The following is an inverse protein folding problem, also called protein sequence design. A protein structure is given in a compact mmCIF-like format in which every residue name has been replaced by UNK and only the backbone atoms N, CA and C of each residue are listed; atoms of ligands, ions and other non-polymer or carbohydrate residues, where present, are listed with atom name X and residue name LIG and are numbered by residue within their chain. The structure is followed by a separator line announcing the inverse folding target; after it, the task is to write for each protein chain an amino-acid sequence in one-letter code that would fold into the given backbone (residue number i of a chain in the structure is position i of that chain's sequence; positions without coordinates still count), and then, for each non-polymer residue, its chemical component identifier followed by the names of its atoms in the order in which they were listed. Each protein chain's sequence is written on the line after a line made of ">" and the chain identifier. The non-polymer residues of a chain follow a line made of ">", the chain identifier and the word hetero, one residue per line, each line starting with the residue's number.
data_IF_745169763337
#
_entry.id   IF_745169763337
#
_cell.length_a   1.000
_cell.length_b   1.000
_cell.length_c   1.000
_cell.angle_alpha   90.00
_cell.angle_beta   90.00
_cell.angle_gamma   90.00
#
_symmetry.space_group_name_H-M   'P 1'
#
loop_
_entity.id
_entity.type
_entity.pdbx_description
1 polymer ?
#
# COMPACT_ATOMS: atom_id res chain seq x y z
N UNK A 1 -5.78 -41.11 2.28
CA UNK A 1 -4.91 -39.27 1.77
C UNK A 1 -5.08 -38.91 2.10
N UNK A 2 -4.94 -37.77 3.47
CA UNK A 2 -5.32 -37.01 4.07
C UNK A 2 -5.50 -35.70 3.34
N UNK A 3 -6.21 -35.21 2.94
CA UNK A 3 -6.52 -33.82 2.44
C UNK A 3 -6.42 -32.58 3.28
N UNK A 4 -5.54 -32.02 3.56
CA UNK A 4 -5.44 -30.95 4.57
C UNK A 4 -6.19 -29.63 4.19
N UNK A 5 -7.34 -29.57 4.67
CA UNK A 5 -8.00 -28.40 4.55
C UNK A 5 -7.65 -27.09 5.12
N UNK A 6 -7.32 -26.22 4.15
CA UNK A 6 -6.18 -25.07 4.17
C UNK A 6 -6.99 -23.96 5.23
N UNK A 7 -7.01 -23.64 6.42
CA UNK A 7 -7.79 -23.11 6.91
C UNK A 7 -8.40 -21.61 6.07
N UNK A 8 -9.81 -21.29 6.13
CA UNK A 8 -10.36 -20.03 5.91
C UNK A 8 -9.23 -19.26 5.92
N UNK A 9 -8.61 -18.32 5.15
CA UNK A 9 -8.41 -16.99 5.77
C UNK A 9 -9.18 -15.94 6.33
N UNK A 10 -8.69 -15.75 7.36
CA UNK A 10 -9.69 -14.55 8.21
C UNK A 10 -10.28 -13.34 7.36
N UNK A 11 -11.57 -13.19 7.52
CA UNK A 11 -12.69 -12.66 7.23
C UNK A 11 -12.05 -11.31 7.80
N UNK A 12 -11.57 -10.65 7.16
CA UNK A 12 -11.09 -8.58 7.85
C UNK A 12 -12.74 -7.98 7.61
N UNK A 13 -13.35 -7.66 8.45
CA UNK A 13 -14.83 -7.23 8.71
C UNK A 13 -14.24 -5.85 7.48
N UNK A 14 -15.19 -5.50 6.43
CA UNK A 14 -15.40 -3.84 6.17
C UNK A 14 -14.44 -2.97 7.08
N UNK A 15 -15.35 -2.78 8.61
CA UNK A 15 -15.31 -1.86 9.36
C UNK A 15 -13.44 -2.27 10.30
N UNK A 16 -12.83 -3.51 10.15
CA UNK A 16 -11.73 -3.39 10.31
C UNK A 16 -10.65 -3.33 9.47
N UNK A 17 -10.99 -2.81 8.30
CA UNK A 17 -10.04 -2.57 7.05
C UNK A 17 -10.17 -0.99 6.68
N UNK A 18 -10.71 -0.44 7.34
CA UNK A 18 -10.96 1.06 7.46
C UNK A 18 -10.47 1.19 8.69
N UNK A 19 -10.48 1.09 9.92
CA UNK A 19 -9.65 1.15 10.90
C UNK A 19 -7.93 0.52 10.81
N UNK A 20 -7.74 -0.31 10.30
CA UNK A 20 -6.10 -0.80 9.57
C UNK A 20 -5.53 0.20 9.61
N UNK A 21 -4.14 0.63 9.54
CA UNK A 21 -3.17 1.33 9.68
C UNK A 21 -1.93 1.02 8.34
N UNK A 22 -2.06 2.13 7.11
CA UNK A 22 -1.32 1.55 6.20
C UNK A 22 0.06 2.14 6.67
N UNK A 23 1.15 1.36 6.15
CA UNK A 23 2.43 1.67 6.73
C UNK A 23 3.37 1.55 4.95
N UNK A 24 3.91 2.47 4.82
CA UNK A 24 4.86 2.43 3.34
C UNK A 24 5.71 1.35 3.70
N UNK A 25 6.16 0.84 2.28
CA UNK A 25 7.51 0.61 2.92
C UNK A 25 9.00 1.41 2.40
N UNK A 26 10.45 0.88 2.99
CA UNK A 26 11.17 2.00 2.77
C UNK A 26 11.41 2.10 1.35
N UNK A 27 11.85 3.18 0.81
CA UNK A 27 12.11 3.81 -0.48
C UNK A 27 13.18 4.17 -0.27
N UNK A 28 14.24 4.03 -1.41
CA UNK A 28 15.43 4.67 -1.35
C UNK A 28 15.93 5.55 -2.18
N UNK A 29 15.32 5.82 -2.89
CA UNK A 29 14.95 7.76 -3.28
C UNK A 29 13.99 7.61 -3.81
N UNK A 30 13.08 8.98 -3.30
CA UNK A 30 11.84 9.95 -4.36
C UNK A 30 12.28 11.02 -4.68
N UNK A 31 11.97 11.29 -6.23
CA UNK A 31 12.34 12.56 -6.91
C UNK A 31 10.89 12.95 -7.35
N UNK A 32 10.56 14.02 -6.88
CA UNK A 32 9.90 15.21 -7.46
C UNK A 32 9.25 14.79 -9.04
N UNK A 33 8.19 15.08 -9.44
CA UNK A 33 7.86 14.98 -10.90
C UNK A 33 6.92 16.04 -11.66
N UNK A 34 7.40 16.73 -12.61
CA UNK A 34 6.96 18.22 -13.19
C UNK A 34 5.54 18.24 -12.87
N UNK A 35 4.79 17.20 -12.98
CA UNK A 35 3.38 17.34 -12.99
C UNK A 35 2.97 17.06 -11.53
N UNK A 36 3.74 17.39 -10.26
CA UNK A 36 3.37 17.43 -8.89
C UNK A 36 3.37 16.21 -8.32
N UNK A 37 3.87 14.76 -9.06
CA UNK A 37 3.23 13.85 -8.57
C UNK A 37 4.99 13.50 -8.09
N UNK A 38 5.18 11.85 -7.71
CA UNK A 38 6.53 11.66 -6.86
C UNK A 38 7.12 10.25 -7.78
N UNK A 39 8.10 9.76 -8.11
CA UNK A 39 8.94 8.92 -9.03
C UNK A 39 9.74 8.04 -7.30
N UNK A 40 9.16 7.17 -7.21
CA UNK A 40 9.65 6.13 -5.77
C UNK A 40 10.53 4.96 -6.33
N UNK A 41 11.97 5.15 -5.82
CA UNK A 41 12.95 3.70 -6.00
C UNK A 41 13.10 3.15 -4.93
N UNK A 42 12.33 1.75 -5.28
CA UNK A 42 12.08 0.78 -4.04
C UNK A 42 13.08 -0.42 -4.33
N UNK A 43 13.28 -1.06 -3.06
CA UNK A 43 14.01 -2.23 -3.16
C UNK A 43 13.33 -3.20 -3.67
N UNK A 44 13.81 -4.09 -5.25
CA UNK A 44 13.05 -5.46 -5.79
C UNK A 44 13.68 -6.50 -4.42
N UNK A 45 12.47 -7.55 -3.61
CA UNK A 45 12.71 -8.18 -3.05
C UNK A 45 12.28 -9.83 -3.90
N UNK A 46 12.96 -10.17 -4.58
CA UNK A 46 13.00 -11.64 -5.71
C UNK A 46 12.70 -12.38 -4.56
N UNK A 47 11.64 -13.09 -4.60
CA UNK A 47 11.03 -14.09 -4.10
C UNK A 47 11.25 -15.73 -4.13
N UNK A 48 11.86 -16.66 -3.37
CA UNK A 48 12.24 -17.94 -3.67
C UNK A 48 12.60 -18.29 -5.17
N UNK A 49 12.55 -19.41 -5.61
CA UNK A 49 12.86 -19.61 -6.85
C UNK A 49 13.83 -18.27 -7.82
N UNK A 50 12.71 -17.86 -7.89
CA UNK A 50 12.83 -16.25 -8.68
C UNK A 50 14.69 -15.54 -8.44
N UNK A 51 15.13 -15.55 -7.32
CA UNK A 51 16.39 -15.35 -6.80
C UNK A 51 17.28 -16.11 -8.15
N UNK A 52 17.09 -17.25 -7.74
CA UNK A 52 17.78 -18.12 -8.60
C UNK A 52 18.07 -18.16 -10.61
N UNK A 53 16.44 -18.51 -10.57
CA UNK A 53 16.03 -18.03 -12.10
C UNK A 53 16.39 -17.02 -12.97
N UNK A 54 16.34 -15.86 -11.94
CA UNK A 54 16.57 -14.61 -12.34
C UNK A 54 18.39 -13.57 -12.72
N UNK A 55 18.67 -14.88 -12.38
CA UNK A 55 20.03 -14.21 -11.56
C UNK A 55 20.17 -12.41 -11.04
N UNK A 56 19.19 -11.67 -10.48
CA UNK A 56 19.14 -10.74 -10.35
C UNK A 56 20.08 -10.24 -9.41
N UNK A 57 20.84 -9.13 -9.67
CA UNK A 57 21.92 -8.69 -8.57
C UNK A 57 21.61 -8.34 -7.50
N UNK A 58 22.09 -8.40 -6.18
CA UNK A 58 22.16 -7.91 -4.56
C UNK A 58 21.58 -6.76 -5.12
N UNK A 59 20.26 -6.38 -4.67
CA UNK A 59 20.45 -4.45 -4.32
C UNK A 59 19.50 -4.09 -5.89
N UNK A 60 19.01 -5.03 -6.87
CA UNK A 60 18.02 -4.59 -7.82
C UNK A 60 17.58 -3.76 -7.47
N UNK A 61 16.51 -2.18 -7.67
CA UNK A 61 15.32 -1.30 -7.30
C UNK A 61 15.00 -1.35 -8.73
N UNK A 62 13.44 -1.21 -7.97
CA UNK A 62 12.37 -1.05 -9.37
C UNK A 62 11.98 1.05 -9.31
N UNK A 63 11.55 1.60 -10.15
CA UNK A 63 11.06 2.24 -9.95
C UNK A 63 9.60 3.16 -10.02
N UNK A 64 8.67 3.51 -9.54
CA UNK A 64 7.26 3.44 -9.52
C UNK A 64 7.06 5.19 -9.89
N UNK A 65 5.98 5.42 -10.63
CA UNK A 65 5.77 7.15 -10.65
C UNK A 65 4.40 7.13 -9.86
N UNK A 66 4.04 8.10 -9.35
CA UNK A 66 3.06 8.51 -8.77
C UNK A 66 2.59 9.77 -9.12
N UNK A 67 1.02 9.43 -9.24
CA UNK A 67 0.65 11.08 -9.83
C UNK A 67 0.59 11.98 -8.19
N UNK A 68 0.03 12.93 -8.43
CA UNK A 68 0.58 14.30 -7.17
C UNK A 68 -0.90 13.67 -6.27
N UNK A 69 -1.69 13.08 -6.60
CA UNK A 69 -2.50 12.70 -5.77
C UNK A 69 -2.51 11.32 -4.99
N UNK A 70 -2.06 10.61 -5.98
CA UNK A 70 -1.34 9.33 -5.27
C UNK A 70 0.09 9.28 -4.02
N UNK A 71 0.82 10.13 -4.81
CA UNK A 71 1.97 10.69 -3.98
C UNK A 71 1.21 11.80 -2.61
N UNK A 72 0.20 12.35 -2.38
CA UNK A 72 -0.23 12.33 -1.26
C UNK A 72 -0.78 11.16 -0.68
N UNK A 73 -1.71 10.33 -0.76
CA UNK A 73 -1.99 9.63 -0.39
C UNK A 73 -0.82 8.28 0.08
N UNK A 74 0.02 8.30 -0.52
CA UNK A 74 1.10 8.18 -0.23
C UNK A 74 1.71 8.30 1.29
N UNK A 75 2.13 9.84 1.29
CA UNK A 75 2.62 10.25 2.22
C UNK A 75 1.87 10.12 3.70
N UNK A 76 0.63 9.62 3.88
CA UNK A 76 -0.29 10.07 4.79
C UNK A 76 -0.27 8.06 5.51
N UNK A 77 0.56 7.39 4.94
CA UNK A 77 0.45 5.93 4.80
C UNK A 77 2.05 5.90 5.99
N UNK A 78 1.67 6.35 7.20
CA UNK A 78 3.13 6.60 7.70
C UNK A 78 2.78 5.18 8.87
N UNK A 79 1.86 4.21 9.14
CA UNK A 79 1.54 3.25 10.06
C UNK A 79 0.91 3.45 11.26
N UNK A 80 0.37 5.30 11.44
CA UNK A 80 -0.32 5.58 12.60
C UNK A 80 -1.60 6.23 12.52
N UNK A 81 -1.70 6.95 10.45
CA UNK A 81 -2.81 7.32 10.49
C UNK A 81 -3.89 5.95 10.07
N UNK A 82 -5.44 5.81 10.03
CA UNK A 82 -6.07 4.40 9.93
C UNK A 82 -6.30 5.10 8.22
N UNK A 83 -7.02 4.08 7.76
CA UNK A 83 -7.30 4.22 6.26
C UNK A 83 -8.61 5.34 6.53
N UNK A 84 -9.37 5.14 7.65
CA UNK A 84 -10.68 5.75 7.76
C UNK A 84 -10.11 7.38 7.85
N UNK A 85 -9.33 7.77 8.75
CA UNK A 85 -8.21 9.06 8.18
C UNK A 85 -7.65 9.69 7.58
N UNK A 86 -7.48 9.00 6.44
CA UNK A 86 -6.60 9.13 5.46
C UNK A 86 -7.83 9.54 4.37
N UNK A 87 -8.67 8.70 4.16
CA UNK A 87 -9.89 8.84 3.30
C UNK A 87 -10.92 10.47 3.74
N UNK A 88 -10.90 10.49 5.31
CA UNK A 88 -11.58 12.18 5.64
C UNK A 88 -10.72 13.34 5.60
N UNK A 89 -9.20 13.17 5.55
CA UNK A 89 -8.47 13.99 4.94
C UNK A 89 -8.46 14.09 3.36
N UNK A 90 -8.53 13.35 2.83
CA UNK A 90 -8.71 13.31 1.58
C UNK A 90 -9.66 14.24 0.59
N UNK A 91 -11.28 13.68 1.84
CA UNK A 91 -12.25 13.90 1.16
C UNK A 91 -12.31 15.52 1.53
N UNK A 92 -11.69 15.98 2.86
CA UNK A 92 -11.88 17.62 3.05
C UNK A 92 -10.94 18.40 2.23
N UNK A 93 -9.73 18.10 1.68
CA UNK A 93 -8.80 18.08 0.64
C UNK A 93 -9.21 18.66 -0.52
N UNK A 94 -10.05 17.43 -0.97
CA UNK A 94 -10.01 17.03 -2.76
C UNK A 94 -11.91 17.75 -2.55
N UNK A 95 -12.28 18.22 -1.68
CA UNK A 95 -13.75 18.61 -1.52
C UNK A 95 -14.62 17.62 -2.07
N UNK A 96 -14.64 16.27 -2.03
CA UNK A 96 -15.31 15.16 -2.24
C UNK A 96 -16.22 14.34 -1.15
N UNK A 97 -17.26 13.88 -1.53
CA UNK A 97 -17.87 12.84 -1.09
C UNK A 97 -16.93 11.67 0.16
N UNK A 98 -17.27 11.72 1.12
CA UNK A 98 -16.72 11.18 1.96
C UNK A 98 -16.52 9.28 1.79
N UNK A 99 -17.71 8.93 1.31
CA UNK A 99 -18.24 7.62 0.47
C UNK A 99 -17.05 7.30 -0.64
N UNK A 100 -17.26 8.07 -1.96
CA UNK A 100 -16.62 8.05 -2.69
C UNK A 100 -14.76 8.13 -2.38
N UNK A 101 -14.15 8.91 -1.28
CA UNK A 101 -13.12 9.59 -0.99
C UNK A 101 -12.44 8.13 -0.29
N UNK A 102 -13.65 7.54 0.64
CA UNK A 102 -13.56 6.08 1.23
C UNK A 102 -12.93 4.77 0.29
N UNK A 103 -13.78 5.32 -0.98
CA UNK A 103 -13.31 3.74 -2.30
C UNK A 103 -11.83 4.47 -2.77
N UNK A 104 -11.89 5.73 -3.40
CA UNK A 104 -10.83 5.83 -3.82
C UNK A 104 -9.42 5.52 -2.96
N UNK A 105 -9.47 5.97 -1.94
CA UNK A 105 -8.41 5.39 -1.03
C UNK A 105 -8.35 4.14 -0.77
N UNK A 106 -9.34 3.47 -0.59
CA UNK A 106 -9.06 1.98 -0.49
C UNK A 106 -8.33 1.41 -1.78
N UNK A 107 -8.73 1.50 -2.52
CA UNK A 107 -8.60 1.13 -3.94
C UNK A 107 -6.63 1.25 -4.17
N UNK A 108 -6.60 2.44 -3.90
CA UNK A 108 -5.33 2.73 -4.06
C UNK A 108 -4.43 2.35 -3.25
N UNK A 109 -4.78 2.45 -1.97
CA UNK A 109 -3.85 1.32 -1.35
C UNK A 109 -3.95 0.35 -0.89
N UNK A 110 -5.11 -0.53 -1.66
CA UNK A 110 -4.89 -2.13 -1.97
C UNK A 110 -3.96 -2.43 -3.43
N UNK A 111 -3.95 -1.36 -4.24
CA UNK A 111 -3.14 -0.97 -5.45
C UNK A 111 -1.76 -1.42 -5.19
N UNK A 112 -1.34 -0.16 -3.89
CA UNK A 112 0.20 -0.29 -3.23
C UNK A 112 0.46 -1.40 -2.85
N UNK A 113 -0.42 -2.12 -1.98
CA UNK A 113 -0.33 -3.76 -1.24
C UNK A 113 0.09 -4.56 -2.36
N UNK A 114 -0.55 -4.36 -3.71
CA UNK A 114 -0.58 -5.83 -4.31
C UNK A 114 0.84 -5.13 -5.12
N UNK A 115 1.36 -4.01 -4.86
CA UNK A 115 2.43 -3.90 -5.76
C UNK A 115 3.70 -4.06 -5.00
N UNK A 116 3.54 -4.33 -3.72
CA UNK A 116 4.45 -4.63 -2.07
C UNK A 116 5.48 -3.42 -1.64
N UNK A 117 4.02 -2.12 -2.15
CA UNK A 117 4.53 -0.71 -1.58
C UNK A 117 4.37 -0.24 -0.36
N UNK A 118 3.28 -0.88 0.21
CA UNK A 118 2.25 -0.73 1.79
C UNK A 118 1.88 -2.23 1.91
N UNK A 119 2.04 -1.96 3.37
CA UNK A 119 1.39 -2.81 4.32
C UNK A 119 0.39 -2.35 5.21
N UNK A 120 -0.65 -3.25 5.38
CA UNK A 120 -1.87 -3.10 6.49
C UNK A 120 -1.22 -3.49 8.04
N UNK A 121 -1.38 -3.01 8.54
CA UNK A 121 -0.84 -3.32 10.29
C UNK A 121 -2.61 -3.67 10.68
N UNK A 122 -2.64 -4.86 10.81
CA UNK A 122 -4.33 -4.97 11.28
C UNK A 122 -4.21 -5.62 12.48
N UNK A 123 -4.76 -4.52 13.53
CA UNK A 123 -4.81 -4.96 15.04
C UNK A 123 -6.08 -6.56 14.82
N UNK A 124 -5.62 -7.61 15.70
CA UNK A 124 -6.65 -8.70 15.86
C UNK A 124 -7.24 -8.76 16.94
N UNK A 125 -8.09 -8.52 17.36
CA UNK A 125 -9.06 -8.95 18.21
C UNK A 125 -8.81 -9.94 18.78
N UNK A 126 -8.73 -10.66 20.07
CA UNK A 126 -8.07 -11.75 20.37
C UNK A 126 -9.58 -12.33 20.81
#
# INVERSE_FOLDING_TARGET
>A
MFRRRTPPKPAISRQQSFEARPFAVEVLAREPLENGGARLTVPMRPRGYQKWLLRIPEGASRRIDLDAVGAEVFDMCDGRTSVKQIARRFAGKHHVDTHEAGLAVATFIRMMMRKGLVSLAVEREK
#
